data_IF_830690192601
#
_entry.id   IF_830690192601
#
_cell.length_a   1.000
_cell.length_b   1.000
_cell.length_c   1.000
_cell.angle_alpha   90.00
_cell.angle_beta   90.00
_cell.angle_gamma   90.00
#
_symmetry.space_group_name_H-M   'P 1'
#
loop_
_entity.id
_entity.type
_entity.pdbx_description
1 polymer ?
#
# COMPACT_ATOMS: atom_id res chain seq x y z
N UNK A 1 9.64 -22.77 -6.37
CA UNK A 1 8.19 -23.94 -5.97
C UNK A 1 7.11 -24.09 -6.39
N UNK A 2 5.67 -24.71 -7.28
CA UNK A 2 5.09 -24.97 -7.86
C UNK A 2 4.15 -24.63 -6.66
N UNK A 3 3.32 -23.89 -7.02
CA UNK A 3 1.78 -23.76 -6.14
C UNK A 3 0.50 -23.89 -6.91
N UNK A 4 -0.32 -25.25 -6.22
CA UNK A 4 -1.39 -25.41 -6.78
C UNK A 4 -2.68 -24.54 -6.26
N UNK A 5 -3.20 -23.72 -7.50
CA UNK A 5 -4.47 -23.07 -7.21
C UNK A 5 -5.76 -23.58 -7.66
N UNK A 6 -6.94 -23.45 -7.27
CA UNK A 6 -8.36 -23.96 -7.78
C UNK A 6 -8.45 -22.65 -8.56
N UNK A 7 -8.61 -22.89 -10.01
CA UNK A 7 -9.22 -22.03 -10.92
C UNK A 7 -10.65 -22.25 -11.23
N UNK A 8 -11.62 -21.80 -11.75
CA UNK A 8 -12.80 -22.15 -12.38
C UNK A 8 -12.68 -22.73 -13.59
N UNK A 9 -13.14 -23.63 -14.55
CA UNK A 9 -12.79 -23.93 -16.23
C UNK A 9 -13.02 -22.59 -17.19
N UNK A 10 -13.92 -22.44 -17.05
CA UNK A 10 -14.74 -20.91 -17.75
C UNK A 10 -13.14 -19.88 -17.08
N UNK A 11 -12.57 -19.08 -16.66
CA UNK A 11 -11.90 -18.68 -16.40
C UNK A 11 -10.53 -18.88 -16.49
N UNK A 12 -9.89 -19.82 -16.41
CA UNK A 12 -8.72 -21.01 -16.71
C UNK A 12 -9.04 -20.87 -18.44
N UNK A 13 -9.74 -20.69 -19.58
CA UNK A 13 -9.80 -20.38 -20.35
C UNK A 13 -9.46 -19.34 -21.14
N UNK A 14 -10.62 -18.53 -20.64
CA UNK A 14 -10.56 -17.20 -20.99
C UNK A 14 -8.74 -16.19 -20.54
N UNK A 15 -7.69 -17.16 -19.33
CA UNK A 15 -6.64 -16.28 -18.98
C UNK A 15 -5.65 -17.35 -20.18
N UNK A 16 -6.39 -18.36 -20.84
CA UNK A 16 -5.62 -19.08 -21.70
C UNK A 16 -5.58 -17.93 -23.35
N UNK A 17 -6.92 -17.72 -23.59
CA UNK A 17 -6.80 -17.11 -24.82
C UNK A 17 -5.60 -15.70 -24.44
N UNK A 18 -6.07 -15.14 -23.68
CA UNK A 18 -5.13 -13.76 -23.46
C UNK A 18 -3.80 -14.63 -23.55
N UNK A 19 -3.10 -15.50 -22.70
CA UNK A 19 -1.75 -15.48 -22.78
C UNK A 19 -1.39 -16.18 -24.19
N UNK A 20 -2.32 -16.70 -24.98
CA UNK A 20 -1.85 -16.93 -26.42
C UNK A 20 -2.30 -15.73 -27.18
N UNK A 21 -2.72 -14.78 -26.52
CA UNK A 21 -2.90 -14.00 -27.73
C UNK A 21 -1.54 -12.61 -27.45
N UNK A 22 -0.63 -12.83 -26.19
CA UNK A 22 0.33 -11.64 -25.51
C UNK A 22 1.52 -13.23 -25.97
N UNK A 23 1.46 -14.37 -26.77
CA UNK A 23 2.66 -14.66 -26.58
C UNK A 23 2.82 -15.29 -25.37
N UNK A 24 3.07 -15.60 -24.24
CA UNK A 24 3.12 -15.87 -23.21
C UNK A 24 2.85 -16.74 -22.14
N UNK A 25 3.21 -17.83 -21.60
CA UNK A 25 3.03 -18.87 -20.54
C UNK A 25 1.64 -18.79 -19.90
N UNK A 26 0.75 -19.71 -19.89
CA UNK A 26 -0.23 -19.29 -18.95
C UNK A 26 0.11 -18.50 -17.49
N UNK A 27 0.84 -19.74 -16.63
CA UNK A 27 1.66 -19.33 -15.48
C UNK A 27 2.71 -17.86 -15.73
N UNK A 28 2.97 -17.28 -16.60
CA UNK A 28 3.63 -15.99 -16.78
C UNK A 28 2.72 -14.74 -16.66
N UNK A 29 1.16 -15.26 -17.46
CA UNK A 29 0.12 -14.34 -17.35
C UNK A 29 -0.44 -13.95 -15.96
N UNK A 30 -0.28 -15.10 -15.60
CA UNK A 30 -1.16 -15.31 -13.93
C UNK A 30 -0.01 -14.54 -12.93
N UNK A 31 1.39 -14.91 -13.18
CA UNK A 31 2.06 -14.22 -12.10
C UNK A 31 2.31 -12.72 -12.46
N UNK A 32 2.37 -12.11 -13.34
CA UNK A 32 1.87 -10.88 -13.99
C UNK A 32 1.01 -10.19 -13.54
N UNK A 33 -0.24 -10.69 -13.32
CA UNK A 33 -1.27 -10.46 -12.79
C UNK A 33 -1.24 -10.12 -11.35
N UNK A 34 -0.90 -11.08 -10.80
CA UNK A 34 -0.51 -11.64 -9.49
C UNK A 34 0.15 -10.07 -9.46
N UNK A 35 1.36 -9.93 -9.57
CA UNK A 35 2.41 -9.10 -9.29
C UNK A 35 1.58 -7.25 -9.39
N UNK A 36 1.05 -7.13 -10.10
CA UNK A 36 0.30 -5.96 -10.78
C UNK A 36 -0.96 -6.21 -9.80
N UNK A 37 -1.53 -7.29 -9.10
CA UNK A 37 -2.68 -6.69 -8.36
C UNK A 37 -2.30 -6.17 -6.85
N UNK A 38 -0.65 -6.74 -6.66
CA UNK A 38 0.25 -6.72 -4.93
C UNK A 38 0.25 -5.31 -5.14
N UNK A 39 1.41 -4.84 -6.35
CA UNK A 39 1.86 -3.47 -6.48
C UNK A 39 0.79 -2.34 -6.75
N UNK A 40 -0.31 -2.62 -7.11
CA UNK A 40 -1.38 -2.14 -7.37
C UNK A 40 -2.23 -1.52 -5.78
N UNK A 41 -2.17 -2.42 -4.86
CA UNK A 41 -2.35 -2.04 -3.31
C UNK A 41 -1.27 -1.25 -2.63
N UNK A 42 -0.55 -0.48 -3.26
CA UNK A 42 0.28 0.19 -2.84
C UNK A 42 -0.46 1.91 -1.82
N UNK A 43 -1.73 1.84 -1.60
CA UNK A 43 -2.31 2.39 -0.67
C UNK A 43 -1.67 1.76 0.76
N UNK A 44 -0.91 2.47 1.77
CA UNK A 44 -0.44 2.15 2.90
C UNK A 44 -0.13 1.00 3.40
N UNK A 45 0.84 0.36 3.65
CA UNK A 45 1.30 -0.97 3.62
C UNK A 45 -0.01 -1.88 5.18
N UNK A 46 -0.54 -2.76 5.04
CA UNK A 46 -1.49 -3.61 5.95
C UNK A 46 -0.41 -3.43 7.18
N UNK A 47 -0.44 -2.83 8.61
CA UNK A 47 0.28 -2.38 9.69
C UNK A 47 0.85 -1.16 9.47
N UNK A 48 0.32 -0.17 8.69
CA UNK A 48 1.25 1.29 8.50
C UNK A 48 0.84 2.03 9.76
N UNK A 49 -0.64 1.92 9.92
CA UNK A 49 -0.92 2.62 10.71
C UNK A 49 -0.83 1.99 12.36
N UNK A 50 -0.71 0.49 12.50
CA UNK A 50 -0.48 0.64 13.74
C UNK A 50 1.48 1.02 14.12
N UNK A 51 2.21 0.78 12.81
CA UNK A 51 3.25 1.34 13.16
C UNK A 51 3.66 2.69 13.23
N UNK A 52 2.76 3.18 12.65
CA UNK A 52 3.02 4.69 12.92
C UNK A 52 2.20 5.09 14.88
N UNK A 53 1.42 4.21 15.30
CA UNK A 53 0.57 4.21 16.75
C UNK A 53 2.06 4.02 17.62
N UNK A 54 3.28 3.06 16.71
CA UNK A 54 4.50 2.84 17.59
C UNK A 54 5.12 3.93 18.02
N UNK A 55 4.78 5.31 17.86
CA UNK A 55 5.47 6.52 18.32
C UNK A 55 6.19 6.42 19.37
N UNK A 56 7.78 6.51 20.29
CA UNK A 56 8.20 6.52 21.25
C UNK A 56 7.85 7.85 22.08
N UNK A 57 8.05 7.78 23.45
CA UNK A 57 7.51 8.85 24.53
C UNK A 57 8.45 9.92 23.80
N UNK A 58 9.65 10.20 23.35
CA UNK A 58 10.91 10.91 22.78
C UNK A 58 10.46 11.61 21.59
N UNK A 59 10.01 10.98 21.01
CA UNK A 59 8.94 11.91 19.76
C UNK A 59 8.21 12.34 19.94
N UNK A 60 7.35 11.94 20.43
CA UNK A 60 6.11 12.51 21.34
C UNK A 60 6.46 13.77 22.19
N UNK A 61 7.49 14.12 22.46
CA UNK A 61 7.88 15.42 23.40
C UNK A 61 8.59 15.73 22.33
N UNK A 62 9.19 15.52 20.80
CA UNK A 62 9.95 16.68 20.16
C UNK A 62 8.88 16.99 19.10
N UNK A 63 7.79 16.60 19.43
CA UNK A 63 6.46 17.11 18.58
C UNK A 63 5.90 18.26 19.54
N UNK A 64 5.68 18.41 20.69
CA UNK A 64 5.01 19.13 21.53
C UNK A 64 5.83 20.22 21.41
N UNK A 65 7.09 20.33 21.59
CA UNK A 65 8.60 21.29 21.52
C UNK A 65 8.42 21.86 20.04
N UNK A 66 8.36 21.27 19.27
CA UNK A 66 8.20 21.67 17.91
C UNK A 66 6.87 22.51 17.47
N UNK A 67 5.49 22.18 17.91
CA UNK A 67 4.63 22.99 18.27
C UNK A 67 3.99 23.83 18.70
N UNK A 68 4.95 23.67 20.15
CA UNK A 68 5.37 24.89 20.88
C UNK A 68 5.95 25.97 20.22
N UNK A 69 6.74 25.95 19.39
CA UNK A 69 7.98 27.08 18.71
C UNK A 69 7.08 27.20 17.62
N UNK A 70 5.92 26.57 17.14
CA UNK A 70 5.08 27.02 15.74
C UNK A 70 4.22 28.36 15.90
N UNK A 71 4.05 27.74 17.55
CA UNK A 71 2.65 28.57 18.42
C UNK A 71 3.54 29.62 18.44
N UNK A 72 5.13 29.78 19.25
CA UNK A 72 5.18 31.11 19.42
C UNK A 72 5.52 32.26 18.29
N UNK A 73 5.81 31.28 17.33
CA UNK A 73 6.53 32.35 16.35
C UNK A 73 5.48 32.47 14.84
N UNK A 74 4.16 32.06 15.30
CA UNK A 74 2.82 32.42 14.34
C UNK A 74 2.49 33.73 14.97
N UNK A 75 2.93 34.75 14.10
CA UNK A 75 2.44 36.67 14.52
C UNK A 75 1.27 36.97 13.74
N UNK A 76 1.04 36.22 12.43
CA UNK A 76 -0.01 36.85 11.36
C UNK A 76 -1.51 35.91 10.83
N UNK A 77 -1.75 34.86 11.73
CA UNK A 77 -2.95 33.61 11.99
C UNK A 77 -3.34 33.24 12.86
N UNK A 78 -4.51 33.96 12.96
CA UNK A 78 -5.14 32.71 14.45
C UNK A 78 -5.19 31.09 14.12
N UNK A 79 -4.93 30.06 14.80
CA UNK A 79 -4.78 29.12 14.87
C UNK A 79 -6.83 28.54 14.57
N UNK A 80 -6.46 27.71 13.74
CA UNK A 80 -7.76 26.92 13.37
C UNK A 80 -8.03 26.23 14.04
N UNK A 81 -8.90 26.37 15.05
CA UNK A 81 -9.77 25.04 15.51
C UNK A 81 -9.73 24.08 15.24
N UNK A 82 -9.18 22.92 15.68
CA UNK A 82 -9.23 21.58 15.37
C UNK A 82 -10.07 21.19 16.54
#
# INVERSE_FOLDING_TARGET
>A
MATSIHVPPALLEAVDRKARSLRISRNQLIVRALEREVQAGADWSVGFIERLAEVDSHTARDVDDLLGAVRAGRRSKLARAL
#
